data_IF_022196247801
#
_entry.id   IF_022196247801
#
_cell.length_a   1.000
_cell.length_b   1.000
_cell.length_c   1.000
_cell.angle_alpha   90.00
_cell.angle_beta   90.00
_cell.angle_gamma   90.00
#
_symmetry.space_group_name_H-M   'P 1'
#
loop_
_entity.id
_entity.type
_entity.pdbx_description
1 polymer ?
#
# COMPACT_ATOMS: atom_id res chain seq x y z
N UNK A 1 5.04 13.87 22.09
CA UNK A 1 4.73 14.23 23.19
C UNK A 1 3.30 14.99 23.22
N UNK A 2 2.55 15.63 22.14
CA UNK A 2 1.29 16.15 22.47
C UNK A 2 0.70 14.72 22.22
N UNK A 3 1.06 14.30 21.32
CA UNK A 3 0.16 13.10 20.88
C UNK A 3 -0.05 12.17 22.35
N UNK A 4 1.16 11.75 23.05
CA UNK A 4 1.16 10.92 24.19
C UNK A 4 -0.02 11.61 25.33
N UNK A 5 0.27 13.12 25.25
CA UNK A 5 -0.66 14.03 26.45
C UNK A 5 -2.21 13.44 26.23
N UNK A 6 -2.73 13.60 24.75
CA UNK A 6 -3.84 12.78 24.03
C UNK A 6 -3.85 11.70 24.67
N UNK A 7 -3.52 10.78 25.45
CA UNK A 7 -3.93 9.47 25.57
C UNK A 7 -3.48 8.70 24.37
N UNK A 8 -2.92 8.99 23.41
CA UNK A 8 -3.30 8.24 21.65
C UNK A 8 -1.43 7.60 22.14
N UNK A 9 -1.64 6.19 21.56
CA UNK A 9 -0.40 5.00 21.61
C UNK A 9 0.44 5.98 20.28
N UNK A 10 1.94 5.98 20.62
CA UNK A 10 2.99 6.26 19.78
C UNK A 10 3.36 5.27 19.57
N UNK A 11 3.53 4.57 17.90
CA UNK A 11 4.67 3.71 17.42
C UNK A 11 5.63 4.47 17.00
N UNK A 12 6.85 4.01 17.21
CA UNK A 12 8.12 4.62 16.77
C UNK A 12 9.39 3.24 16.08
N UNK A 13 9.89 3.45 15.40
CA UNK A 13 10.64 2.65 15.17
C UNK A 13 11.86 3.17 14.27
N UNK A 14 12.78 2.53 14.61
CA UNK A 14 13.99 3.42 13.98
C UNK A 14 14.47 2.74 13.13
N UNK A 15 13.67 2.09 12.58
CA UNK A 15 14.64 1.23 11.08
C UNK A 15 13.74 1.16 9.85
N UNK A 16 12.22 1.77 10.31
CA UNK A 16 11.32 1.40 9.49
C UNK A 16 10.66 2.39 9.31
N UNK A 17 9.95 2.91 8.09
CA UNK A 17 8.95 4.04 7.79
C UNK A 17 7.88 3.79 8.32
N UNK A 18 6.83 4.59 8.73
CA UNK A 18 5.40 4.52 9.91
C UNK A 18 4.29 3.77 8.73
N UNK A 19 4.65 3.52 7.69
CA UNK A 19 3.80 2.83 6.26
C UNK A 19 3.98 1.32 6.58
N UNK A 20 5.17 0.99 6.84
CA UNK A 20 5.46 -0.68 7.24
C UNK A 20 5.24 -1.32 8.92
N UNK A 21 4.97 0.11 9.35
CA UNK A 21 4.63 -0.70 10.70
C UNK A 21 3.00 -0.27 10.62
N UNK A 22 2.45 0.54 9.67
CA UNK A 22 0.22 0.50 9.50
C UNK A 22 0.01 -0.71 9.26
N UNK A 23 1.00 -1.23 7.93
CA UNK A 23 0.73 -2.59 7.54
C UNK A 23 1.16 -3.73 8.28
N UNK A 24 2.09 -3.42 8.95
CA UNK A 24 2.15 -4.50 10.05
C UNK A 24 1.41 -4.67 11.26
N UNK A 25 1.09 -3.44 11.46
CA UNK A 25 -0.65 -3.72 12.23
C UNK A 25 -2.05 -4.21 11.85
N UNK A 26 -1.82 -3.89 10.83
CA UNK A 26 -3.05 -4.43 9.41
C UNK A 26 -2.49 -5.68 9.57
N UNK A 27 -1.48 -6.76 9.34
CA UNK A 27 -1.34 -7.70 9.66
C UNK A 27 -1.87 -8.69 10.70
N UNK A 28 -1.31 -8.17 11.62
CA UNK A 28 -1.20 -8.65 12.93
C UNK A 28 -3.06 -9.06 13.13
N UNK A 29 -3.72 -7.74 12.88
CA UNK A 29 -5.08 -8.23 13.27
C UNK A 29 -5.88 -7.96 12.07
N UNK A 30 -5.97 -8.34 11.08
CA UNK A 30 -7.06 -8.93 9.94
C UNK A 30 -7.83 -9.95 10.10
N UNK A 31 -7.46 -10.65 10.43
CA UNK A 31 -8.68 -11.56 10.99
C UNK A 31 -8.81 -11.67 12.53
N UNK A 32 -9.12 -10.74 13.19
CA UNK A 32 -9.54 -10.49 14.38
C UNK A 32 -10.63 -9.67 14.36
N UNK A 33 -11.82 -10.06 14.92
CA UNK A 33 -13.46 -9.20 14.79
C UNK A 33 -12.89 -7.76 15.14
N UNK A 34 -12.01 -6.70 14.14
CA UNK A 34 -11.51 -5.41 14.60
C UNK A 34 -11.89 -4.35 13.60
N UNK A 35 -12.74 -3.77 13.12
CA UNK A 35 -12.69 -2.60 12.39
C UNK A 35 -11.40 -1.64 12.35
N UNK A 36 -10.31 -1.96 11.41
CA UNK A 36 -9.01 -1.02 11.27
C UNK A 36 -9.52 0.40 10.36
N UNK A 37 -9.27 1.34 11.04
CA UNK A 37 -9.41 2.90 9.76
C UNK A 37 -8.08 3.45 9.54
N UNK A 38 -7.18 3.54 8.83
CA UNK A 38 -6.16 3.97 8.01
C UNK A 38 -6.51 5.44 7.90
N UNK A 39 -6.12 6.48 8.84
CA UNK A 39 -6.23 7.82 8.37
C UNK A 39 -4.74 7.78 7.48
N UNK A 40 -5.21 8.36 6.09
CA UNK A 40 -3.96 8.44 5.27
C UNK A 40 -4.67 8.84 3.87
N UNK A 41 -3.67 9.75 3.30
CA UNK A 41 -4.11 10.12 1.79
C UNK A 41 -3.07 8.94 1.07
N UNK A 42 -2.13 8.25 1.96
CA UNK A 42 -1.01 7.47 0.53
C UNK A 42 -1.65 6.44 -0.21
N UNK A 43 -1.46 6.39 -1.48
CA UNK A 43 -1.68 5.55 -2.21
C UNK A 43 -1.32 3.63 -1.64
N UNK A 44 0.02 4.10 -1.28
CA UNK A 44 0.72 2.56 -0.66
C UNK A 44 -0.07 1.84 -0.08
N UNK A 45 -0.63 2.64 1.36
CA UNK A 45 -1.56 1.95 2.25
C UNK A 45 -2.89 1.20 1.97
N UNK A 46 -2.74 1.30 0.66
CA UNK A 46 -4.59 0.63 0.00
C UNK A 46 -3.64 -1.19 -0.45
N UNK A 47 -2.70 -0.96 0.13
CA UNK A 47 -2.23 -2.53 -0.14
C UNK A 47 -2.86 -3.37 1.02
N UNK A 48 -2.60 -2.46 2.36
CA UNK A 48 -3.49 -3.11 3.63
C UNK A 48 -4.87 -3.10 2.89
N UNK A 49 -6.07 -2.64 2.29
CA UNK A 49 -7.51 -3.02 2.24
C UNK A 49 -7.67 -4.17 1.90
N UNK A 50 -6.88 -5.16 1.79
CA UNK A 50 -7.84 -6.91 1.37
C UNK A 50 -8.23 -7.31 2.09
N UNK A 51 -8.61 -7.00 2.93
CA UNK A 51 -10.04 -7.19 4.11
C UNK A 51 -10.76 -6.32 4.38
N UNK A 52 -11.55 -6.73 4.21
CA UNK A 52 -13.13 -5.73 4.60
C UNK A 52 -13.56 -5.45 5.62
N UNK A 53 -12.64 -5.46 6.80
CA UNK A 53 -12.29 -4.67 7.95
C UNK A 53 -11.59 -3.57 8.47
N UNK A 54 -10.78 -4.18 7.25
CA UNK A 54 -9.44 -2.76 7.17
C UNK A 54 -10.26 -1.70 5.68
N UNK A 55 -10.12 -0.48 6.17
CA UNK A 55 -10.92 0.81 5.46
C UNK A 55 -9.39 2.22 5.85
N UNK A 56 -9.44 2.65 4.54
CA UNK A 56 -8.20 4.11 4.95
C UNK A 56 -9.61 5.18 4.94
N UNK A 57 -9.50 6.73 5.79
CA UNK A 57 -10.38 7.52 6.12
C UNK A 57 -9.34 8.53 5.28
N UNK A 58 -9.60 9.38 4.32
CA UNK A 58 -9.36 10.66 3.82
C UNK A 58 -10.02 11.95 4.84
N UNK A 59 -9.09 12.37 5.59
CA UNK A 59 -9.16 13.24 6.57
C UNK A 59 -9.21 14.99 5.54
N UNK A 60 -8.74 14.78 4.19
CA UNK A 60 -8.82 16.01 3.66
C UNK A 60 -10.41 16.03 3.12
N UNK A 61 -10.46 14.74 2.05
CA UNK A 61 -11.63 14.36 1.35
C UNK A 61 -12.98 13.98 2.11
N UNK A 62 -12.99 13.69 3.27
CA UNK A 62 -13.94 13.13 4.29
C UNK A 62 -14.23 12.04 3.72
N UNK A 63 -14.14 11.04 3.16
CA UNK A 63 -14.45 9.71 2.30
C UNK A 63 -13.43 8.80 3.10
N UNK A 64 -13.95 7.58 2.91
CA UNK A 64 -13.35 5.99 2.91
C UNK A 64 -13.00 5.42 1.58
N UNK A 65 -12.11 5.00 1.68
CA UNK A 65 -12.28 3.90 0.68
C UNK A 65 -11.67 2.22 1.12
N UNK A 66 -12.34 1.44 0.15
CA UNK A 66 -12.29 0.09 0.55
C UNK A 66 -11.91 0.04 -0.65
N UNK A 67 -11.89 -1.54 -0.63
CA UNK A 67 -11.11 -2.92 -0.93
C UNK A 67 -11.72 -2.60 -2.36
N UNK A 68 -12.90 -2.84 -2.81
CA UNK A 68 -13.69 -2.28 -4.07
C UNK A 68 -13.63 -1.06 -4.52
N UNK A 69 -13.51 0.42 -3.91
CA UNK A 69 -13.08 1.35 -4.36
C UNK A 69 -11.71 1.53 -5.10
N UNK A 70 -10.87 0.61 -4.35
CA UNK A 70 -9.38 0.40 -4.93
C UNK A 70 -9.40 -0.52 -6.51
N UNK A 71 -10.34 -1.44 -6.58
CA UNK A 71 -10.36 -2.32 -7.64
C UNK A 71 -11.22 -1.33 -8.74
N UNK A 72 -12.54 -0.31 -8.59
CA UNK A 72 -13.01 0.85 -9.27
C UNK A 72 -11.87 1.62 -9.92
N UNK A 73 -11.00 2.52 -8.83
CA UNK A 73 -9.75 3.67 -9.22
C UNK A 73 -8.85 2.73 -9.86
N UNK A 74 -8.42 1.96 -10.02
CA UNK A 74 -7.00 1.56 -10.61
C UNK A 74 -7.60 0.14 -11.24
N UNK A 75 -8.26 -0.38 -11.33
CA UNK A 75 -8.60 -1.75 -12.26
C UNK A 75 -7.96 -3.47 -11.49
N UNK A 76 -7.43 -2.98 -10.08
CA UNK A 76 -6.51 -4.00 -9.53
C UNK A 76 -6.85 -3.94 -8.37
N UNK A 77 -6.44 -5.18 -7.62
CA UNK A 77 -7.35 -5.22 -6.10
C UNK A 77 -5.82 -4.88 -5.37
N UNK A 78 -6.27 -4.45 -4.23
CA UNK A 78 -5.15 -4.26 -2.99
C UNK A 78 -3.96 -4.98 -3.02
N UNK A 79 -3.91 -6.35 -3.28
CA UNK A 79 -2.84 -7.08 -2.91
C UNK A 79 -2.11 -6.70 -4.52
N UNK A 80 -2.49 -6.21 -5.60
CA UNK A 80 -1.88 -5.92 -6.68
C UNK A 80 -1.35 -4.48 -6.87
N UNK A 81 -1.54 -3.40 -5.94
CA UNK A 81 -0.80 -2.49 -5.68
C UNK A 81 0.54 -2.13 -6.21
N UNK A 82 1.13 -2.91 -4.90
CA UNK A 82 3.01 -3.05 -5.25
C UNK A 82 3.07 -3.35 -6.63
N UNK A 83 2.91 -4.12 -7.48
CA UNK A 83 2.95 -4.86 -9.31
C UNK A 83 2.50 -3.62 -9.83
N UNK A 84 1.19 -3.00 -9.66
CA UNK A 84 1.02 -2.25 -10.39
C UNK A 84 1.58 -0.97 -10.09
N UNK A 85 2.22 -0.22 -9.08
CA UNK A 85 3.10 0.76 -9.09
C UNK A 85 4.80 0.30 -9.65
N UNK A 86 4.83 -0.96 -9.62
CA UNK A 86 6.03 -1.05 -10.64
C UNK A 86 6.04 -0.54 -11.78
N UNK A 87 4.99 -1.47 -12.37
CA UNK A 87 4.50 -1.07 -13.54
C UNK A 87 4.84 0.52 -14.60
N UNK A 88 4.00 1.01 -13.44
CA UNK A 88 3.49 2.11 -13.86
C UNK A 88 4.17 3.62 -13.51
N UNK A 89 4.98 3.37 -12.13
CA UNK A 89 5.66 4.33 -11.62
C UNK A 89 4.84 5.14 -10.22
N UNK A 90 5.90 5.20 -9.44
CA UNK A 90 5.16 6.28 -8.77
C UNK A 90 6.36 7.67 -8.98
N UNK A 91 5.61 8.97 -9.09
CA UNK A 91 6.24 9.68 -8.74
C UNK A 91 6.64 10.56 -7.39
N UNK A 92 5.90 10.22 -6.10
CA UNK A 92 6.44 10.63 -5.10
C UNK A 92 7.33 9.99 -4.64
N UNK A 93 7.15 8.72 -4.88
CA UNK A 93 8.62 7.85 -4.32
C UNK A 93 9.86 8.10 -5.19
N UNK A 94 9.61 8.36 -6.60
CA UNK A 94 11.07 8.53 -7.46
C UNK A 94 10.90 7.28 -8.71
N UNK A 95 9.98 7.02 -8.49
CA UNK A 95 9.93 5.30 -9.26
C UNK A 95 9.31 5.70 -10.86
N UNK A 96 10.14 4.99 -11.54
CA UNK A 96 9.90 6.00 -13.03
C UNK A 96 8.78 4.90 -13.30
N UNK A 97 8.94 3.79 -13.04
CA UNK A 97 8.15 2.21 -13.64
C UNK A 97 8.71 2.12 -15.32
N UNK A 98 7.62 1.12 -15.73
CA UNK A 98 8.06 0.47 -17.15
C UNK A 98 7.74 1.73 -18.32
N UNK A 99 8.58 1.56 -19.11
CA UNK A 99 8.74 2.73 -20.32
C UNK A 99 7.50 2.29 -21.35
N UNK A 100 6.30 2.94 -21.39
CA UNK A 100 5.34 2.95 -22.44
C UNK A 100 4.27 1.77 -21.78
N UNK A 101 4.20 1.50 -20.20
CA UNK A 101 2.96 0.46 -19.79
C UNK A 101 2.61 1.68 -19.12
N UNK A 102 1.77 2.59 -19.16
CA UNK A 102 0.61 3.61 -18.65
C UNK A 102 -0.70 2.19 -17.69
N UNK A 103 -1.13 2.25 -17.14
CA UNK A 103 -2.39 2.84 -15.65
C UNK A 103 -3.15 1.55 -16.32
N UNK A 104 -4.21 1.41 -17.69
CA UNK A 104 -4.89 1.10 -18.15
C UNK A 104 -4.04 -0.11 -18.60
N UNK A 105 -2.76 -0.34 -19.32
CA UNK A 105 -1.92 -0.92 -19.63
C UNK A 105 -1.51 -2.32 -18.71
N UNK A 106 -1.17 -1.57 -17.50
CA UNK A 106 -0.57 -2.52 -16.47
C UNK A 106 -1.80 -3.31 -15.50
N UNK A 107 -3.64 -2.44 -15.56
CA UNK A 107 -4.53 -3.14 -14.26
C UNK A 107 -4.56 -4.10 -15.45
N UNK A 108 -5.01 -4.09 -16.70
CA UNK A 108 -5.31 -5.50 -18.11
C UNK A 108 -4.39 -6.52 -17.61
N UNK A 109 -2.77 -6.66 -17.81
CA UNK A 109 -2.02 -7.40 -17.34
C UNK A 109 -1.92 -8.66 -16.24
N UNK A 110 -2.41 -6.80 -15.46
CA UNK A 110 -2.55 -7.45 -13.70
C UNK A 110 -3.77 -8.36 -13.49
N UNK A 111 -5.02 -7.99 -14.48
CA UNK A 111 -6.05 -8.99 -14.25
C UNK A 111 -5.77 -10.34 -14.94
N UNK A 112 -5.25 -10.25 -15.84
CA UNK A 112 -5.24 -11.76 -16.69
C UNK A 112 -3.68 -12.33 -16.02
N UNK A 113 -2.68 -11.94 -15.19
CA UNK A 113 -1.67 -12.72 -15.25
C UNK A 113 -1.30 -12.70 -13.67
N UNK A 114 -2.16 -11.85 -12.68
CA UNK A 114 -2.42 -11.11 -11.35
C UNK A 114 -0.96 -10.97 -10.58
N UNK A 115 0.36 -10.86 -11.01
CA UNK A 115 1.40 -10.41 -10.51
C UNK A 115 2.40 -10.20 -11.84
N UNK A 116 3.50 -9.77 -11.17
CA UNK A 116 4.86 -9.31 -12.54
C UNK A 116 5.40 -10.61 -12.76
N UNK A 117 5.84 -11.71 -11.89
CA UNK A 117 6.33 -12.75 -12.55
C UNK A 117 5.58 -13.30 -13.03
N UNK A 118 4.19 -13.88 -12.61
CA UNK A 118 3.30 -14.57 -14.13
C UNK A 118 3.82 -13.50 -15.42
N UNK A 119 3.45 -12.20 -15.51
CA UNK A 119 3.58 -11.74 -16.65
C UNK A 119 4.68 -11.91 -17.36
N UNK A 120 6.05 -11.76 -16.58
CA UNK A 120 7.06 -12.43 -17.65
C UNK A 120 7.26 -13.95 -18.10
N UNK A 121 6.52 -14.39 -17.29
CA UNK A 121 6.93 -16.15 -17.35
C UNK A 121 5.80 -16.33 -18.59
N UNK A 122 4.82 -15.35 -18.92
CA UNK A 122 4.04 -15.47 -20.20
C UNK A 122 3.97 -14.55 -21.16
N UNK A 123 5.23 -14.20 -21.32
CA UNK A 123 5.87 -12.68 -22.60
C UNK A 123 5.50 -13.16 -23.70
N UNK A 124 5.91 -14.72 -23.69
CA UNK A 124 5.30 -14.75 -25.57
C UNK A 124 4.11 -14.99 -26.16
N UNK A 125 2.87 -15.39 -24.84
CA UNK A 125 1.76 -15.43 -25.49
C UNK A 125 1.12 -13.37 -25.16
N UNK A 126 1.10 -12.98 -24.21
CA UNK A 126 0.37 -11.84 -24.48
C UNK A 126 0.90 -10.80 -25.04
N UNK A 127 2.45 -10.74 -26.09
CA UNK A 127 3.70 -10.42 -26.98
C UNK A 127 2.39 -10.35 -28.56
N UNK A 128 1.88 -11.40 -28.45
CA UNK A 128 0.46 -11.83 -29.63
C UNK A 128 -0.62 -10.97 -29.63
N UNK A 129 -1.15 -11.30 -28.65
CA UNK A 129 -2.98 -11.36 -28.17
C UNK A 129 -2.95 -9.28 -27.26
N UNK A 130 -1.83 -8.76 -27.53
CA UNK A 130 -2.20 -7.43 -26.91
C UNK A 130 -1.72 -6.25 -27.38
N UNK A 131 -2.68 -5.21 -27.34
CA UNK A 131 -2.21 -3.87 -28.51
C UNK A 131 -0.63 -3.39 -28.02
N UNK A 132 0.13 -3.34 -28.82
CA UNK A 132 1.61 -2.63 -28.02
C UNK A 132 2.11 -3.91 -27.72
N UNK A 133 1.70 -5.00 -27.84
CA UNK A 133 2.42 -6.37 -26.77
C UNK A 133 3.78 -6.39 -26.85
N UNK A 134 4.26 -6.64 -28.06
CA UNK A 134 5.57 -6.85 -29.03
C UNK A 134 6.67 -5.99 -28.15
N UNK A 135 6.01 -4.57 -28.14
CA UNK A 135 7.08 -3.16 -27.39
C UNK A 135 7.01 -3.36 -25.98
N UNK A 136 5.89 -3.49 -25.08
CA UNK A 136 6.00 -3.65 -24.12
C UNK A 136 6.47 -4.87 -23.32
N UNK A 137 6.52 -6.34 -23.98
CA UNK A 137 6.88 -7.52 -23.81
C UNK A 137 8.85 -6.98 -23.90
N UNK A 138 8.80 -6.61 -24.77
CA UNK A 138 10.69 -6.50 -24.91
C UNK A 138 10.99 -5.47 -23.53
N UNK A 139 10.30 -4.04 -23.29
CA UNK A 139 10.66 -3.44 -22.32
C UNK A 139 10.50 -3.84 -20.92
N UNK A 140 9.84 -4.86 -20.70
CA UNK A 140 9.35 -6.07 -18.83
C UNK A 140 10.77 -7.37 -19.78
N UNK A 141 10.95 -8.00 -20.28
CA UNK A 141 11.91 -8.20 -20.61
C UNK A 141 13.50 -8.01 -20.87
N UNK A 142 13.97 -6.74 -20.85
CA UNK A 142 14.72 -6.24 -20.83
C UNK A 142 15.04 -5.85 -19.73
N UNK A 143 14.20 -5.27 -18.99
CA UNK A 143 14.20 -4.60 -17.79
C UNK A 143 13.65 -5.56 -16.37
N UNK A 144 13.53 -6.46 -16.65
CA UNK A 144 12.72 -7.47 -15.11
C UNK A 144 13.42 -7.32 -14.15
N UNK A 145 14.87 -7.29 -13.83
CA UNK A 145 15.73 -7.29 -12.50
C UNK A 145 15.16 -5.61 -12.12
N UNK A 146 15.00 -4.78 -12.85
CA UNK A 146 14.92 -3.41 -12.36
C UNK A 146 13.07 -3.51 -11.84
N UNK A 147 12.47 -4.07 -12.50
CA UNK A 147 10.90 -4.30 -12.57
C UNK A 147 10.73 -4.51 -10.96
N UNK A 148 11.93 -5.80 -10.60
CA UNK A 148 11.44 -6.58 -9.06
C UNK A 148 11.91 -5.57 -8.35
N UNK A 149 13.12 -4.59 -8.24
CA UNK A 149 13.85 -3.63 -7.54
C UNK A 149 12.56 -2.68 -7.55
N UNK A 150 11.87 -2.18 -8.45
CA UNK A 150 10.43 -1.55 -7.69
C UNK A 150 9.58 -2.11 -6.98
N UNK A 151 9.25 -3.01 -7.39
CA UNK A 151 8.31 -3.83 -7.09
C UNK A 151 8.71 -3.85 -5.25
N UNK A 152 9.84 -4.16 -5.04
CA UNK A 152 10.67 -4.52 -3.36
C UNK A 152 10.25 -3.37 -3.00
N UNK A 153 10.65 -2.25 -3.79
CA UNK A 153 10.38 -0.60 -3.47
C UNK A 153 9.36 -0.02 -2.67
N UNK A 154 8.20 -0.56 -3.64
CA UNK A 154 6.27 -0.08 -3.34
C UNK A 154 5.84 -1.55 -2.57
N UNK A 155 6.25 -2.33 -1.99
CA UNK A 155 5.91 -3.46 -1.44
C UNK A 155 6.17 -2.82 0.05
N UNK A 156 4.90 -2.71 1.01
CA UNK A 156 5.31 -1.80 2.25
C UNK A 156 5.42 -3.46 2.61
N UNK A 157 6.67 -3.34 4.39
CA UNK A 157 6.83 -4.33 4.65
C UNK A 157 5.87 -4.91 5.94
N UNK A 158 5.12 -6.01 6.38
CA UNK A 158 4.06 -6.23 6.83
C UNK A 158 4.35 -7.67 8.21
N UNK A 159 5.85 -7.22 8.35
CA UNK A 159 6.16 -8.26 9.37
C UNK A 159 7.34 -7.91 10.01
N UNK A 160 7.06 -6.34 10.52
CA UNK A 160 7.79 -5.49 11.74
C UNK A 160 6.95 -5.67 12.95
N UNK A 161 7.68 -5.89 13.64
CA UNK A 161 7.34 -6.56 14.88
C UNK A 161 6.65 -5.23 16.02
N UNK A 162 5.29 -5.96 15.60
CA UNK A 162 4.80 -4.52 16.14
C UNK A 162 4.08 -5.20 17.33
N UNK A 163 3.37 -4.16 18.38
CA UNK A 163 1.67 -4.84 19.60
C UNK A 163 1.02 -5.29 19.05
N UNK A 164 1.04 -6.90 19.56
CA UNK A 164 -0.17 -8.32 19.29
C UNK A 164 -1.71 -8.02 19.80
N UNK A 165 -1.35 -7.21 21.18
CA UNK A 165 -2.83 -6.62 21.87
C UNK A 165 -3.23 -5.70 21.30
N UNK A 166 -4.69 -6.06 21.42
CA UNK A 166 -5.52 -4.71 21.35
C UNK A 166 -5.34 -3.31 22.37
N UNK A 167 -4.77 -4.40 23.48
CA UNK A 167 -4.94 -3.27 25.00
C UNK A 167 -3.51 -2.22 24.73
N UNK A 168 -2.99 -2.67 24.16
CA UNK A 168 -1.72 -2.21 23.51
C UNK A 168 -1.85 -0.61 22.87
N UNK A 169 -3.31 -0.56 21.80
CA UNK A 169 -3.72 0.26 21.11
C UNK A 169 -4.35 1.66 22.11
N UNK A 170 -4.83 0.60 23.29
CA UNK A 170 -6.17 1.61 24.04
C UNK A 170 -5.66 2.93 24.31
N UNK A 171 -6.47 4.04 24.11
CA UNK A 171 -6.45 5.66 24.65
C UNK A 171 -6.12 5.62 26.19
N UNK A 172 -5.42 6.06 26.40
CA UNK A 172 -4.99 6.45 27.94
C UNK A 172 -5.77 7.67 28.27
N UNK A 173 -5.99 7.70 29.74
CA UNK A 173 -6.49 9.34 30.58
C UNK A 173 -5.49 10.23 29.93
N UNK A 174 -7.02 11.29 29.37
CA UNK A 174 -6.02 12.52 29.09
C UNK A 174 -5.54 13.72 30.02
N UNK A 175 -4.19 13.56 29.80
CA UNK A 175 -3.46 14.86 30.94
C UNK A 175 -3.80 16.37 30.16
N UNK A 176 -5.12 16.64 31.38
CA UNK A 176 -5.44 17.93 30.84
C UNK A 176 -4.50 19.10 31.03
N UNK A 177 -4.04 18.98 32.62
CA UNK A 177 -2.84 20.06 33.10
C UNK A 177 -1.62 20.13 32.60
N UNK A 178 -1.10 18.95 32.17
CA UNK A 178 0.01 19.25 30.97
C UNK A 178 -0.52 19.57 29.78
N UNK A 179 -1.53 19.41 28.85
CA UNK A 179 -1.99 19.78 27.67
C UNK A 179 -2.09 21.22 27.43
N UNK A 180 -2.11 22.04 29.24
CA UNK A 180 -2.73 23.29 29.10
C UNK A 180 -1.13 23.95 28.84
N UNK A 181 -0.31 23.37 29.47
CA UNK A 181 1.36 24.28 29.58
C UNK A 181 2.15 23.85 28.49
N UNK A 182 1.33 22.81 27.34
CA UNK A 182 2.15 22.91 25.96
C UNK A 182 1.52 23.73 24.91
N UNK A 183 0.41 24.26 24.97
CA UNK A 183 -0.26 25.28 24.46
C UNK A 183 0.81 26.80 24.31
N UNK A 184 1.01 27.18 25.76
CA UNK A 184 1.94 28.65 26.35
C UNK A 184 3.13 28.27 25.42
#
# INVERSE_FOLDING_TARGET
KATELLGITLLSMDQYEADDAIASVCSVFKNKNIKIIIGSLDKDLMQCLSNENIVMYSTRYKTFTKKQDVYEKFGVYPKQIPDFLALVGDSSDGIPGMRGIGEKTAALLLQKYENIENIYKNLSEWKINFKGGVRHSNTIHENYELLKLFKDLTTLRSDVKVPSSIKDYSLSDINISDLSKFSD
#
